data_IF_536587533568
#
_entry.id   IF_536587533568
#
_cell.length_a   1.000
_cell.length_b   1.000
_cell.length_c   1.000
_cell.angle_alpha   90.00
_cell.angle_beta   90.00
_cell.angle_gamma   90.00
#
_symmetry.space_group_name_H-M   'P 1'
#
loop_
_entity.id
_entity.type
_entity.pdbx_description
1 polymer ?
#
# COMPACT_ATOMS: atom_id res chain seq x y z
N UNK A 1 8.34 22.14 15.74
CA UNK A 1 7.28 21.65 15.78
C UNK A 1 7.88 19.96 16.56
N UNK A 2 7.45 19.78 17.14
CA UNK A 2 7.65 18.35 17.85
C UNK A 2 6.52 17.36 17.78
N UNK A 3 6.79 16.27 16.79
CA UNK A 3 5.74 15.62 16.63
C UNK A 3 5.71 14.25 17.01
N UNK A 4 4.62 13.38 17.60
CA UNK A 4 4.76 12.28 18.13
C UNK A 4 4.04 11.37 16.97
N UNK A 5 4.88 10.57 16.52
CA UNK A 5 4.50 9.72 15.29
C UNK A 5 4.03 8.01 16.32
N UNK A 6 3.08 7.88 16.66
CA UNK A 6 2.39 6.56 17.18
C UNK A 6 2.04 5.46 16.14
N UNK A 7 2.78 4.22 16.19
CA UNK A 7 2.24 2.76 15.59
C UNK A 7 2.57 1.99 16.33
N UNK A 8 2.08 1.02 16.08
CA UNK A 8 2.32 -0.22 16.85
C UNK A 8 3.84 -1.12 16.71
N UNK A 9 3.98 -1.07 15.91
CA UNK A 9 5.60 -1.82 16.00
C UNK A 9 6.17 -1.23 15.33
N UNK A 10 7.69 -1.02 15.70
CA UNK A 10 8.65 -0.46 14.61
C UNK A 10 9.80 -1.08 14.10
N UNK A 11 9.32 -1.97 13.91
CA UNK A 11 9.92 -3.33 12.62
C UNK A 11 9.76 -2.76 11.06
N UNK A 12 11.21 -2.39 10.49
CA UNK A 12 11.13 -2.06 9.19
C UNK A 12 11.24 -3.06 8.24
N UNK A 13 11.59 -4.38 8.84
CA UNK A 13 11.26 -5.46 7.68
C UNK A 13 10.31 -5.97 7.83
N UNK A 14 9.30 -5.85 8.70
CA UNK A 14 8.06 -6.17 8.71
C UNK A 14 6.89 -5.79 7.36
N UNK A 15 6.90 -4.51 7.13
CA UNK A 15 6.23 -4.61 5.92
C UNK A 15 6.35 -3.23 5.11
N UNK A 16 5.51 -2.95 4.19
CA UNK A 16 5.50 -1.17 3.50
C UNK A 16 5.03 -0.81 4.55
N UNK A 17 3.72 -0.79 5.40
CA UNK A 17 3.19 0.40 6.81
C UNK A 17 4.62 1.04 7.40
N UNK A 18 5.05 -0.24 8.09
CA UNK A 18 6.74 0.01 9.00
C UNK A 18 7.62 1.00 8.12
N UNK A 19 8.09 0.45 6.98
CA UNK A 19 8.58 1.31 6.03
C UNK A 19 8.22 2.38 5.81
N UNK A 20 7.05 2.85 5.47
CA UNK A 20 6.28 4.16 4.76
C UNK A 20 6.06 5.17 5.75
N UNK A 21 6.40 4.30 7.51
CA UNK A 21 6.60 5.21 8.82
C UNK A 21 7.89 6.10 9.07
N UNK A 22 8.52 5.38 8.37
CA UNK A 22 10.43 5.71 8.51
C UNK A 22 10.60 6.70 7.25
N UNK A 23 9.85 6.06 6.26
CA UNK A 23 10.58 7.37 5.81
C UNK A 23 10.12 8.38 5.46
N UNK A 24 8.65 8.56 6.10
CA UNK A 24 7.57 9.52 6.43
C UNK A 24 8.28 10.50 7.50
N UNK A 25 8.72 9.66 8.23
CA UNK A 25 9.53 10.17 9.80
C UNK A 25 10.70 11.18 9.31
N UNK A 26 11.35 10.31 8.59
CA UNK A 26 12.79 10.90 7.43
C UNK A 26 12.63 12.87 6.79
N UNK A 27 11.11 12.56 6.33
CA UNK A 27 11.05 13.31 5.07
C UNK A 27 9.89 14.79 5.60
N UNK A 28 9.87 14.40 6.99
CA UNK A 28 9.56 15.42 8.36
C UNK A 28 10.20 15.65 8.87
N UNK A 29 10.90 14.97 9.01
CA UNK A 29 12.80 15.42 10.01
C UNK A 29 13.21 16.47 8.77
N UNK A 30 13.58 15.91 7.47
CA UNK A 30 14.14 17.08 6.55
C UNK A 30 13.61 18.17 6.42
N UNK A 31 11.76 18.27 6.85
CA UNK A 31 11.34 19.41 6.55
C UNK A 31 11.19 20.64 7.72
N UNK A 32 11.92 19.81 8.76
CA UNK A 32 12.23 20.79 10.04
C UNK A 32 11.15 20.68 11.17
N UNK A 33 10.64 19.45 10.91
CA UNK A 33 10.59 18.45 12.21
C UNK A 33 11.09 17.96 13.13
N UNK A 34 10.87 18.26 14.29
CA UNK A 34 11.46 17.06 15.73
C UNK A 34 10.64 16.11 15.93
N UNK A 35 10.56 14.90 15.25
CA UNK A 35 9.69 13.32 14.95
C UNK A 35 10.10 12.76 16.03
N UNK A 36 9.66 12.11 17.09
CA UNK A 36 9.78 11.03 17.89
C UNK A 36 8.66 10.17 17.63
N UNK A 37 9.28 8.67 17.34
CA UNK A 37 7.97 7.63 17.14
C UNK A 37 8.15 6.68 18.42
N UNK A 38 6.85 6.68 18.45
CA UNK A 38 5.88 5.89 19.99
C UNK A 38 5.30 4.72 19.43
N UNK A 39 6.41 3.54 19.87
CA UNK A 39 6.16 1.93 19.64
C UNK A 39 5.53 1.37 20.59
N UNK A 40 4.62 0.20 20.49
CA UNK A 40 4.52 -0.84 21.70
C UNK A 40 5.90 -2.20 21.80
N UNK A 41 5.96 -2.25 20.53
CA UNK A 41 7.15 -2.89 19.90
C UNK A 41 8.25 -2.87 19.00
N UNK A 42 9.31 -3.49 18.50
CA UNK A 42 9.85 -3.12 17.76
C UNK A 42 11.31 -3.72 17.92
N UNK A 43 12.03 -3.77 17.05
CA UNK A 43 13.59 -4.19 16.88
C UNK A 43 14.33 -2.70 16.23
N UNK A 44 13.78 -1.79 16.02
CA UNK A 44 14.21 -0.31 15.18
C UNK A 44 14.66 0.04 16.44
N UNK A 45 16.09 0.44 16.96
CA UNK A 45 17.20 0.75 17.38
C UNK A 45 17.81 2.59 16.94
N UNK A 46 16.80 3.14 16.17
CA UNK A 46 17.06 5.00 15.97
C UNK A 46 16.57 5.80 17.17
N UNK A 47 17.65 6.64 17.68
CA UNK A 47 17.21 7.40 18.15
C UNK A 47 16.52 8.13 18.80
N UNK A 48 15.32 8.13 17.81
CA UNK A 48 14.47 8.77 18.00
C UNK A 48 12.90 7.79 17.56
N UNK A 49 13.34 6.38 18.28
CA UNK A 49 12.23 5.36 18.40
C UNK A 49 12.02 5.25 19.80
N UNK A 50 10.72 5.09 20.10
CA UNK A 50 10.49 4.66 21.81
C UNK A 50 9.99 3.45 21.76
N UNK A 51 10.15 2.47 22.48
CA UNK A 51 9.46 1.28 22.23
C UNK A 51 8.54 1.15 23.77
N UNK A 52 7.20 1.38 24.46
CA UNK A 52 6.35 1.54 25.52
C UNK A 52 6.14 0.13 26.21
N UNK A 53 5.86 -0.62 25.67
CA UNK A 53 5.72 -1.97 25.97
C UNK A 53 7.16 -3.48 26.16
N UNK A 54 8.33 -2.59 25.81
CA UNK A 54 9.53 -3.93 25.31
C UNK A 54 9.60 -4.79 26.67
N UNK A 55 8.84 -4.88 27.65
CA UNK A 55 8.88 -5.33 28.57
C UNK A 55 8.29 -6.14 29.26
N UNK A 56 7.18 -6.03 28.30
CA UNK A 56 5.78 -6.64 28.74
C UNK A 56 6.36 -8.12 27.61
N UNK A 57 5.43 -9.52 27.72
CA UNK A 57 5.74 -10.46 26.95
C UNK A 57 5.31 -10.77 25.63
N UNK A 58 5.45 -11.66 24.70
CA UNK A 58 4.87 -12.20 24.15
C UNK A 58 5.23 -10.71 22.11
N UNK A 59 5.28 -11.41 21.46
CA UNK A 59 5.42 -10.54 19.79
C UNK A 59 4.45 -9.15 19.75
N UNK A 60 3.00 -8.71 21.04
CA UNK A 60 2.12 -8.15 20.22
C UNK A 60 1.52 -7.48 21.33
N UNK A 61 1.08 -6.58 21.89
CA UNK A 61 0.53 -5.62 23.32
C UNK A 61 -0.94 -5.47 22.88
N UNK A 62 -2.03 -5.60 23.73
CA UNK A 62 -3.28 -5.19 23.88
C UNK A 62 -3.39 -3.59 22.99
N UNK A 63 -4.23 -3.40 22.80
CA UNK A 63 -4.02 -2.03 22.40
C UNK A 63 -4.66 -0.95 24.05
N UNK A 64 -5.41 -1.63 24.31
CA UNK A 64 -5.41 -0.45 25.74
C UNK A 64 -4.12 -0.50 26.84
N UNK A 65 -3.35 -1.97 26.92
CA UNK A 65 -2.35 -1.60 27.43
C UNK A 65 -1.22 -0.75 27.02
N UNK A 66 -1.37 -0.72 25.57
CA UNK A 66 0.04 0.45 24.91
C UNK A 66 -1.05 2.16 24.94
N UNK A 67 -2.08 2.25 25.21
CA UNK A 67 -2.46 3.41 25.07
C UNK A 67 -2.22 3.71 26.47
N UNK A 68 -2.49 3.13 27.23
CA UNK A 68 -2.04 3.48 29.04
C UNK A 68 -0.79 4.02 29.23
N UNK A 69 0.04 3.26 28.62
CA UNK A 69 1.66 3.72 28.65
C UNK A 69 1.72 4.87 27.46
N UNK A 70 1.14 4.60 26.15
CA UNK A 70 1.27 6.28 25.54
C UNK A 70 0.75 7.35 26.61
N UNK A 71 -0.55 7.32 26.69
CA UNK A 71 -0.89 8.64 27.64
C UNK A 71 0.20 8.90 28.90
N UNK A 72 1.05 8.32 30.05
CA UNK A 72 1.87 7.88 30.53
C UNK A 72 3.03 9.14 30.21
N UNK A 73 3.41 8.04 29.11
CA UNK A 73 4.64 8.90 28.48
C UNK A 73 4.22 10.22 27.76
N UNK A 74 2.71 10.69 26.98
CA UNK A 74 2.95 11.97 26.74
C UNK A 74 2.32 13.10 27.65
N UNK A 75 2.10 12.41 28.74
CA UNK A 75 2.03 13.25 30.04
C UNK A 75 3.69 14.13 30.95
N UNK A 76 4.30 13.60 30.52
CA UNK A 76 5.77 13.48 30.66
C UNK A 76 6.82 14.29 29.70
N UNK A 77 6.24 13.86 28.53
CA UNK A 77 6.65 14.63 27.19
C UNK A 77 5.81 15.86 26.62
N UNK A 78 6.16 16.86 26.66
CA UNK A 78 5.74 17.94 25.52
C UNK A 78 5.75 17.64 24.09
N UNK A 79 4.77 17.47 23.37
CA UNK A 79 4.38 17.23 21.87
C UNK A 79 3.84 18.54 21.62
N UNK A 80 3.64 19.10 20.23
CA UNK A 80 2.92 20.09 19.40
C UNK A 80 1.67 19.12 19.00
N UNK A 81 1.90 18.28 18.11
CA UNK A 81 1.22 17.35 17.30
C UNK A 81 0.89 15.76 17.82
N UNK A 82 0.12 15.01 18.23
CA UNK A 82 0.11 13.54 18.41
C UNK A 82 -0.67 13.02 16.76
N UNK A 83 0.67 12.57 15.98
CA UNK A 83 -0.49 11.60 14.87
C UNK A 83 -0.30 10.28 15.08
N UNK A 84 -1.20 9.50 15.01
CA UNK A 84 -1.38 7.85 15.51
C UNK A 84 -1.88 7.56 13.99
N UNK A 85 -1.16 6.20 13.98
CA UNK A 85 -1.78 5.25 12.81
C UNK A 85 -2.50 4.40 13.68
N UNK A 86 -2.89 4.82 14.88
CA UNK A 86 -4.06 3.58 15.46
C UNK A 86 -5.00 4.41 15.96
N UNK A 87 -6.31 4.66 16.35
CA UNK A 87 -7.35 4.76 16.31
C UNK A 87 -7.56 5.21 17.82
N UNK A 88 -6.20 5.64 18.41
CA UNK A 88 -6.56 6.81 19.95
C UNK A 88 -7.09 7.80 19.85
N UNK A 89 -7.96 7.78 20.96
CA UNK A 89 -9.24 9.29 20.99
C UNK A 89 -8.17 10.29 21.53
N UNK A 90 -6.99 10.53 21.87
CA UNK A 90 -6.18 11.34 22.46
C UNK A 90 -4.97 12.52 21.12
N UNK A 91 -5.65 11.59 19.97
CA UNK A 91 -4.41 11.91 18.82
C UNK A 91 -5.07 12.80 18.47
N UNK A 92 -4.36 14.18 17.82
CA UNK A 92 -4.65 15.28 16.89
C UNK A 92 -5.35 14.77 15.15
N UNK A 93 -4.04 13.71 14.42
CA UNK A 93 -4.37 13.03 13.43
C UNK A 93 -4.45 11.64 13.48
N UNK A 94 -5.30 11.35 13.19
CA UNK A 94 -5.44 9.63 12.56
C UNK A 94 -5.44 9.42 11.36
N UNK A 95 -4.36 8.63 11.03
CA UNK A 95 -4.07 8.27 9.77
C UNK A 95 -4.27 7.14 9.48
N UNK A 96 -4.92 5.93 8.83
CA UNK A 96 -5.83 5.04 8.87
C UNK A 96 -4.83 4.13 7.34
N UNK A 97 -3.73 3.41 7.88
CA UNK A 97 -2.95 3.11 7.29
C UNK A 97 -3.72 1.70 5.73
N UNK A 98 -4.40 1.20 7.06
CA UNK A 98 -5.61 0.13 6.22
C UNK A 98 -6.86 0.59 5.79
N UNK A 99 -7.14 1.61 5.77
CA UNK A 99 -8.68 2.13 5.18
C UNK A 99 -9.53 1.86 6.95
N UNK A 100 -10.84 2.18 6.77
CA UNK A 100 -11.64 1.58 7.43
C UNK A 100 -11.71 0.45 7.78
N UNK A 101 -12.12 0.25 8.91
CA UNK A 101 -11.81 -1.42 9.51
C UNK A 101 -13.02 -1.79 8.89
N UNK A 102 -14.44 -1.31 8.83
CA UNK A 102 -15.51 -2.16 7.99
C UNK A 102 -15.54 -2.37 6.53
N UNK A 103 -14.62 -1.58 5.48
CA UNK A 103 -15.02 -1.71 4.26
C UNK A 103 -13.63 -2.52 4.13
N UNK A 104 -12.38 -2.60 4.75
CA UNK A 104 -11.78 -3.70 4.77
C UNK A 104 -11.96 -4.80 5.25
N UNK A 105 -12.49 -5.32 6.20
CA UNK A 105 -13.59 -6.09 6.09
C UNK A 105 -14.39 -7.17 5.43
N UNK A 106 -14.74 -6.03 4.14
CA UNK A 106 -15.86 -6.29 3.42
C UNK A 106 -15.51 -6.84 2.76
N UNK A 107 -14.22 -6.09 1.85
CA UNK A 107 -13.26 -6.16 0.77
C UNK A 107 -12.38 -7.52 0.68
N UNK A 108 -11.59 -7.48 2.13
CA UNK A 108 -11.36 -9.20 1.95
C UNK A 108 -12.33 -10.07 2.40
N UNK A 109 -13.35 -10.49 2.71
CA UNK A 109 -14.70 -11.14 2.19
C UNK A 109 -14.50 -11.33 1.08
N UNK A 110 -15.21 -10.33 0.14
CA UNK A 110 -15.19 -10.54 -1.31
C UNK A 110 -13.82 -11.03 -1.98
N UNK A 111 -12.62 -11.05 -1.68
CA UNK A 111 -12.10 -11.61 -2.06
C UNK A 111 -11.71 -13.20 -2.67
N UNK A 112 -12.76 -13.87 -1.50
CA UNK A 112 -12.89 -15.13 -1.66
C UNK A 112 -13.67 -15.55 -2.91
N UNK A 113 -13.48 -16.71 -4.07
CA UNK A 113 -14.30 -16.68 -4.96
C UNK A 113 -15.66 -17.96 -4.77
N UNK A 114 -15.07 -18.90 -3.44
CA UNK A 114 -16.44 -19.45 -2.95
C UNK A 114 -17.22 -18.54 -2.37
N UNK A 115 -18.79 -18.58 -2.95
CA UNK A 115 -19.75 -17.95 -2.10
C UNK A 115 -19.78 -18.29 -0.38
N UNK A 116 -19.34 -19.63 -0.07
CA UNK A 116 -20.27 -20.05 1.37
C UNK A 116 -18.98 -19.66 2.15
N UNK A 117 -17.45 -19.50 1.91
CA UNK A 117 -16.18 -18.89 2.32
C UNK A 117 -16.51 -17.55 2.46
N UNK A 118 -17.02 -16.75 1.18
CA UNK A 118 -17.34 -15.72 1.67
C UNK A 118 -18.23 -14.89 2.52
N UNK A 119 -19.31 -15.71 2.77
CA UNK A 119 -20.32 -15.68 3.47
C UNK A 119 -19.48 -15.51 5.30
N UNK A 120 -19.41 -16.84 5.27
CA UNK A 120 -18.84 -17.03 6.62
C UNK A 120 -17.65 -16.07 6.91
N UNK A 121 -16.59 -16.00 6.34
CA UNK A 121 -15.52 -14.93 6.21
C UNK A 121 -16.17 -13.39 6.69
N UNK A 122 -17.33 -13.07 6.27
CA UNK A 122 -17.94 -11.98 6.44
C UNK A 122 -18.26 -11.85 7.93
N UNK A 123 -19.22 -12.92 8.54
CA UNK A 123 -20.15 -13.33 9.14
C UNK A 123 -19.00 -13.57 10.68
N UNK A 124 -17.61 -14.29 10.36
CA UNK A 124 -16.78 -13.89 11.19
C UNK A 124 -15.93 -13.10 11.41
N UNK A 125 -15.71 -12.09 10.89
CA UNK A 125 -15.09 -11.03 10.51
C UNK A 125 -15.31 -10.44 12.15
N UNK A 126 -16.18 -10.68 12.82
CA UNK A 126 -16.36 -10.03 14.15
C UNK A 126 -15.55 -11.33 15.04
N UNK A 127 -15.03 -12.04 14.97
CA UNK A 127 -14.67 -13.19 15.94
C UNK A 127 -12.87 -12.61 16.14
N UNK A 128 -12.34 -12.51 15.65
CA UNK A 128 -11.00 -11.45 15.54
C UNK A 128 -11.48 -10.32 16.56
N UNK A 129 -11.32 -10.68 18.03
CA UNK A 129 -11.71 -9.93 19.18
C UNK A 129 -10.23 -8.67 18.80
N UNK A 130 -9.14 -8.57 18.49
CA UNK A 130 -7.91 -7.45 17.97
C UNK A 130 -8.79 -6.84 17.01
N UNK A 131 -9.18 -7.28 15.83
CA UNK A 131 -9.64 -6.57 14.84
C UNK A 131 -11.41 -5.82 15.39
N UNK A 132 -11.89 -6.43 16.04
CA UNK A 132 -13.42 -5.80 16.76
C UNK A 132 -12.83 -4.73 17.17
N UNK A 133 -11.73 -4.97 18.70
CA UNK A 133 -11.64 -4.00 19.18
C UNK A 133 -11.01 -1.92 18.39
N UNK A 134 -10.39 -3.03 17.70
CA UNK A 134 -9.68 -1.80 16.98
C UNK A 134 -10.78 -1.02 15.93
N UNK A 135 -12.01 -1.82 15.16
CA UNK A 135 -13.06 -1.15 14.70
C UNK A 135 -13.52 -0.20 15.74
N UNK A 136 -14.09 -0.54 17.14
CA UNK A 136 -14.66 -0.45 18.01
C UNK A 136 -14.08 0.88 18.23
N UNK A 137 -12.85 1.15 18.71
CA UNK A 137 -11.92 2.63 18.68
C UNK A 137 -11.75 3.16 17.35
N UNK A 138 -12.13 2.56 16.28
CA UNK A 138 -12.67 3.37 15.16
C UNK A 138 -13.42 4.22 15.33
N UNK A 139 -14.73 3.65 15.35
CA UNK A 139 -15.84 3.97 15.31
C UNK A 139 -15.95 5.53 16.63
N UNK A 140 -15.44 4.92 18.11
CA UNK A 140 -15.69 5.60 18.89
C UNK A 140 -15.11 7.02 18.67
N UNK A 141 -13.58 7.72 17.87
CA UNK A 141 -13.27 8.48 17.40
C UNK A 141 -13.93 9.11 16.45
N UNK A 142 -14.54 8.53 15.60
CA UNK A 142 -15.34 8.82 14.21
C UNK A 142 -16.68 9.67 15.06
N UNK A 143 -17.12 8.99 16.14
CA UNK A 143 -18.69 9.13 16.38
C UNK A 143 -18.66 10.75 17.30
N UNK A 144 -17.12 11.17 18.06
CA UNK A 144 -17.50 12.27 18.53
C UNK A 144 -17.59 13.60 17.99
N UNK A 145 -18.30 14.46 18.38
CA UNK A 145 -18.03 15.89 18.32
C UNK A 145 -16.87 16.33 17.77
N UNK A 146 -16.24 16.16 18.49
CA UNK A 146 -14.55 16.52 18.43
C UNK A 146 -14.08 15.62 18.73
N UNK A 147 -13.02 15.49 17.46
CA UNK A 147 -12.06 13.89 17.90
C UNK A 147 -10.74 14.57 16.44
N UNK A 148 -9.57 13.76 16.76
CA UNK A 148 -8.83 13.72 15.62
C UNK A 148 -9.55 14.31 14.17
N UNK A 149 -8.63 14.93 13.35
CA UNK A 149 -8.77 14.56 12.06
C UNK A 149 -8.18 13.96 11.07
N UNK A 150 -9.24 13.20 10.29
CA UNK A 150 -8.68 11.63 9.60
C UNK A 150 -7.60 12.02 8.32
N UNK A 151 -6.51 11.76 8.76
CA UNK A 151 -5.40 12.19 7.22
C UNK A 151 -6.36 10.70 6.39
N UNK A 152 -6.83 11.06 5.39
CA UNK A 152 -7.34 9.65 4.45
C UNK A 152 -6.10 10.00 3.47
N UNK A 153 -5.60 8.28 2.80
CA UNK A 153 -4.78 8.52 2.15
C UNK A 153 -4.84 8.58 0.38
N UNK A 154 -6.65 8.45 0.30
CA UNK A 154 -7.33 8.73 -0.67
C UNK A 154 -8.58 8.57 -0.90
N UNK A 155 -8.98 9.34 -1.83
CA UNK A 155 -10.74 9.85 -2.14
C UNK A 155 -10.95 8.38 -1.99
N UNK A 156 -10.77 7.14 -2.33
CA UNK A 156 -11.38 6.05 -1.67
C UNK A 156 -11.40 6.05 -0.47
N UNK A 157 -10.51 6.53 0.51
CA UNK A 157 -10.24 6.05 1.91
C UNK A 157 -11.66 7.17 2.58
N UNK A 158 -11.78 8.23 2.04
CA UNK A 158 -12.34 9.76 2.33
C UNK A 158 -13.68 9.11 2.35
N UNK A 159 -14.56 8.43 0.92
CA UNK A 159 -15.89 7.77 0.94
C UNK A 159 -15.64 6.69 1.79
N UNK A 160 -14.93 5.82 2.39
CA UNK A 160 -15.23 5.00 3.21
C UNK A 160 -15.35 5.55 5.00
N UNK A 161 -14.71 6.72 5.44
CA UNK A 161 -14.85 7.34 6.26
C UNK A 161 -16.53 8.18 6.59
N UNK A 162 -16.52 8.50 4.93
CA UNK A 162 -18.25 9.03 4.97
C UNK A 162 -19.29 8.11 5.33
N UNK A 163 -19.24 7.11 4.48
CA UNK A 163 -20.12 5.91 4.13
C UNK A 163 -20.14 5.31 5.53
N UNK A 164 -19.13 4.48 6.16
CA UNK A 164 -18.90 4.03 7.35
C UNK A 164 -19.31 4.60 8.59
N UNK A 165 -19.13 6.36 9.01
CA UNK A 165 -19.11 6.83 10.33
C UNK A 165 -19.98 7.83 10.10
N UNK A 166 -20.03 8.54 8.86
CA UNK A 166 -20.83 9.52 9.01
C UNK A 166 -19.90 10.87 8.50
N UNK A 167 -18.42 10.93 8.71
CA UNK A 167 -17.67 11.27 8.89
C UNK A 167 -18.27 12.92 8.31
N UNK A 168 -18.10 14.18 8.78
CA UNK A 168 -17.79 15.23 8.05
C UNK A 168 -16.66 16.08 7.57
N UNK A 169 -16.69 16.79 5.71
CA UNK A 169 -15.51 16.96 5.58
C UNK A 169 -14.75 18.02 6.34
N UNK A 170 -14.84 18.49 7.66
CA UNK A 170 -13.74 19.43 8.08
C UNK A 170 -13.10 18.51 9.39
N UNK A 171 -13.79 17.39 9.33
CA UNK A 171 -12.62 16.55 9.91
C UNK A 171 -11.84 15.07 8.97
N UNK A 172 -12.13 15.22 7.61
CA UNK A 172 -11.32 14.48 7.02
C UNK A 172 -10.17 15.85 6.08
N UNK A 173 -8.97 15.61 6.01
CA UNK A 173 -7.58 15.78 4.98
C UNK A 173 -7.36 14.47 3.98
N UNK A 174 -7.48 15.16 2.92
CA UNK A 174 -7.11 14.14 1.97
C UNK A 174 -5.64 14.56 1.62
N UNK A 175 -4.95 13.76 1.96
CA UNK A 175 -3.39 13.52 2.20
C UNK A 175 -2.93 11.69 1.47
N UNK A 176 -2.85 12.30 0.36
CA UNK A 176 -2.55 10.85 -0.57
C UNK A 176 -1.16 10.16 -0.04
N UNK A 177 -1.15 9.13 0.04
CA UNK A 177 0.13 8.27 0.22
C UNK A 177 1.50 8.55 -0.73
N UNK A 178 2.61 8.45 -0.19
CA UNK A 178 3.98 8.80 -0.85
C UNK A 178 4.91 7.75 -0.83
N UNK A 179 5.92 7.33 -1.05
CA UNK A 179 7.34 6.72 -1.76
C UNK A 179 8.53 7.74 -2.09
N UNK A 180 9.53 7.53 -1.59
CA UNK A 180 10.75 7.81 -2.09
C UNK A 180 10.90 7.64 -3.52
N UNK A 181 11.22 8.98 -3.87
CA UNK A 181 11.16 8.87 -5.86
C UNK A 181 12.68 9.38 -6.22
N UNK A 182 13.52 9.56 -5.46
CA UNK A 182 15.07 9.72 -5.34
C UNK A 182 15.52 8.40 -5.17
N UNK A 183 15.24 7.01 -5.56
CA UNK A 183 15.99 5.78 -5.26
C UNK A 183 16.80 5.55 -6.53
N UNK A 184 18.18 5.66 -6.50
CA UNK A 184 18.91 5.10 -7.51
C UNK A 184 19.18 3.25 -7.43
N UNK A 185 19.04 2.87 -8.94
CA UNK A 185 19.01 1.52 -8.80
C UNK A 185 20.52 1.01 -9.43
N UNK A 186 21.14 0.45 -8.56
CA UNK A 186 22.26 -0.49 -9.16
C UNK A 186 21.97 -0.83 -10.66
N UNK A 187 22.80 -0.51 -11.82
CA UNK A 187 22.35 -1.09 -13.15
C UNK A 187 23.08 -2.35 -12.94
N UNK A 188 24.22 -2.24 -12.31
CA UNK A 188 24.65 -3.93 -12.68
C UNK A 188 23.99 -4.80 -12.03
N UNK A 189 23.12 -4.57 -10.97
CA UNK A 189 22.05 -5.41 -10.25
C UNK A 189 21.26 -5.71 -10.81
N UNK A 190 20.34 -4.56 -11.90
CA UNK A 190 19.14 -4.77 -12.25
C UNK A 190 19.67 -5.68 -13.54
N UNK A 191 20.36 -5.68 -14.17
CA UNK A 191 21.14 -6.54 -15.50
C UNK A 191 21.42 -8.09 -14.78
N UNK A 192 22.03 -8.33 -13.73
CA UNK A 192 22.39 -9.44 -13.30
C UNK A 192 20.67 -10.02 -12.98
N UNK A 193 19.90 -9.05 -12.25
CA UNK A 193 19.01 -9.72 -11.61
C UNK A 193 17.71 -10.04 -13.14
N UNK A 194 17.64 -9.48 -14.18
CA UNK A 194 16.74 -9.66 -15.62
C UNK A 194 17.69 -10.83 -16.12
N UNK A 195 18.65 -11.04 -16.03
CA UNK A 195 19.52 -12.07 -17.01
C UNK A 195 18.77 -13.57 -15.81
N UNK A 196 18.78 -13.10 -14.62
CA UNK A 196 18.94 -14.17 -13.43
C UNK A 196 16.92 -15.14 -14.20
N UNK A 197 15.70 -13.86 -14.79
CA UNK A 197 14.51 -14.15 -14.71
C UNK A 197 14.41 -14.76 -16.04
N UNK A 198 15.44 -14.30 -17.01
CA UNK A 198 15.20 -14.92 -18.83
C UNK A 198 16.19 -16.03 -18.49
N UNK A 199 17.17 -16.43 -17.84
CA UNK A 199 17.50 -18.17 -17.79
C UNK A 199 16.52 -18.58 -16.96
N UNK A 200 15.67 -18.56 -15.99
CA UNK A 200 14.82 -19.06 -15.49
C UNK A 200 13.42 -19.40 -16.37
N UNK A 201 13.24 -18.70 -16.94
CA UNK A 201 11.76 -18.42 -17.92
C UNK A 201 12.41 -19.19 -19.22
N UNK A 202 14.00 -19.61 -19.27
CA UNK A 202 13.81 -20.47 -20.59
C UNK A 202 14.28 -18.72 -21.94
N UNK A 203 14.19 -18.14 -21.42
CA UNK A 203 14.35 -16.68 -22.04
C UNK A 203 15.49 -16.63 -23.13
N UNK A 204 15.66 -15.94 -24.59
CA UNK A 204 16.90 -15.00 -24.20
C UNK A 204 16.72 -13.33 -24.62
N UNK A 205 16.87 -12.54 -24.99
CA UNK A 205 17.06 -11.18 -24.86
C UNK A 205 15.91 -10.80 -26.26
N UNK A 206 16.50 -11.65 -27.53
CA UNK A 206 15.90 -11.72 -28.16
C UNK A 206 14.23 -12.36 -28.65
N UNK A 207 14.03 -13.25 -27.52
CA UNK A 207 12.39 -13.16 -27.58
C UNK A 207 11.83 -12.17 -27.22
N UNK A 208 11.88 -10.65 -26.39
CA UNK A 208 11.93 -9.75 -26.20
C UNK A 208 10.61 -9.93 -25.70
N UNK A 209 10.62 -10.24 -24.69
CA UNK A 209 9.28 -10.70 -23.10
C UNK A 209 8.85 -9.45 -22.50
N UNK A 210 7.22 -9.81 -22.57
CA UNK A 210 6.99 -8.47 -21.40
C UNK A 210 6.81 -8.88 -20.34
N UNK A 211 7.51 -8.33 -19.53
CA UNK A 211 7.49 -8.72 -18.05
C UNK A 211 6.67 -8.26 -17.17
N UNK A 212 5.60 -8.83 -16.68
CA UNK A 212 4.66 -8.09 -15.61
C UNK A 212 4.81 -8.37 -14.25
N UNK A 213 5.17 -7.46 -13.53
CA UNK A 213 5.02 -7.59 -11.95
C UNK A 213 4.32 -7.46 -11.04
N UNK A 214 4.25 -8.31 -10.55
CA UNK A 214 2.99 -8.22 -9.09
C UNK A 214 3.92 -8.40 -7.76
N UNK A 215 3.80 -7.90 -7.30
CA UNK A 215 4.44 -7.87 -5.60
C UNK A 215 3.09 -7.44 -4.61
N UNK A 216 3.13 -8.47 -3.44
CA UNK A 216 2.22 -7.98 -2.42
C UNK A 216 2.82 -9.54 -1.18
N UNK A 217 2.16 -8.96 -0.10
CA UNK A 217 1.85 -10.01 1.04
C UNK A 217 1.03 -10.99 0.86
N UNK A 218 -0.20 -10.37 0.78
CA UNK A 218 -1.69 -10.90 0.87
C UNK A 218 -2.03 -11.20 -0.92
N UNK A 219 -1.71 -12.46 -1.29
CA UNK A 219 -1.68 -12.67 -2.66
C UNK A 219 -3.54 -13.08 -3.21
N UNK A 220 -4.04 -12.86 -1.62
CA UNK A 220 -5.36 -13.70 -2.66
C UNK A 220 -6.12 -11.40 -2.47
N UNK A 221 -5.82 -11.48 -1.78
CA UNK A 221 -6.48 -9.94 -1.11
C UNK A 221 -5.91 -9.03 -2.18
N UNK A 222 -4.78 -9.26 -3.16
CA UNK A 222 -3.98 -8.43 -4.21
C UNK A 222 -4.62 -9.18 -5.52
N UNK A 223 -5.36 -9.98 -5.75
CA UNK A 223 -5.92 -10.56 -6.94
C UNK A 223 -4.84 -11.50 -7.80
N UNK A 224 -4.54 -12.19 -7.40
CA UNK A 224 -2.78 -12.52 -7.83
C UNK A 224 -3.99 -13.67 -8.84
N UNK A 225 -5.12 -14.82 -8.14
CA UNK A 225 -5.84 -16.05 -8.95
C UNK A 225 -6.55 -15.41 -10.49
N UNK A 226 -7.26 -14.04 -10.52
CA UNK A 226 -7.00 -13.35 -11.56
C UNK A 226 -6.70 -13.03 -12.70
N UNK A 227 -5.28 -12.73 -11.52
CA UNK A 227 -4.24 -12.03 -12.33
C UNK A 227 -3.81 -13.42 -13.70
N UNK A 228 -2.94 -14.52 -12.50
CA UNK A 228 -2.96 -15.71 -13.62
C UNK A 228 -3.93 -16.16 -14.69
N UNK A 229 -5.23 -16.04 -14.40
CA UNK A 229 -6.47 -16.71 -15.78
C UNK A 229 -6.40 -15.45 -16.17
N UNK A 230 -6.01 -14.13 -16.45
CA UNK A 230 -5.92 -13.17 -17.65
C UNK A 230 -5.45 -12.99 -18.14
N UNK A 231 -3.89 -13.51 -17.65
CA UNK A 231 -2.41 -13.60 -18.63
C UNK A 231 -2.60 -14.97 -19.31
N UNK A 232 -3.74 -15.97 -19.43
CA UNK A 232 -4.02 -16.92 -19.84
C UNK A 232 -4.64 -16.26 -21.15
N UNK A 233 -5.43 -15.47 -20.66
CA UNK A 233 -6.51 -15.25 -21.76
C UNK A 233 -5.72 -13.93 -22.66
N UNK A 234 -4.87 -13.52 -22.25
CA UNK A 234 -3.95 -12.54 -22.90
C UNK A 234 -2.86 -12.97 -24.12
N UNK A 235 -4.15 -12.67 -25.53
CA UNK A 235 -3.27 -12.62 -26.67
C UNK A 235 -3.19 -11.56 -26.76
N UNK A 236 -1.69 -11.27 -27.16
CA UNK A 236 -1.35 -9.59 -27.88
C UNK A 236 -2.17 -9.59 -29.12
N UNK A 237 -2.07 -8.19 -29.88
CA UNK A 237 -2.01 -8.11 -31.35
C UNK A 237 -0.51 -7.98 -31.89
N UNK A 238 0.39 -8.22 -30.73
CA UNK A 238 1.82 -8.03 -31.34
C UNK A 238 2.50 -9.44 -31.30
N UNK A 239 3.89 -10.20 -31.65
CA UNK A 239 4.37 -11.18 -31.41
C UNK A 239 4.88 -11.46 -29.76
N UNK A 240 4.68 -10.25 -29.15
CA UNK A 240 5.25 -10.48 -28.08
C UNK A 240 4.56 -10.71 -26.78
N UNK A 241 4.96 -11.97 -26.17
CA UNK A 241 4.69 -12.63 -25.03
C UNK A 241 4.79 -12.14 -23.88
N UNK A 242 3.97 -12.24 -22.81
CA UNK A 242 3.93 -11.52 -21.80
C UNK A 242 3.84 -12.77 -20.26
N UNK A 243 5.09 -11.94 -19.96
CA UNK A 243 5.68 -13.17 -18.32
C UNK A 243 5.47 -12.35 -17.01
N UNK A 244 4.75 -12.99 -16.32
CA UNK A 244 4.17 -12.51 -15.15
C UNK A 244 5.29 -13.48 -13.67
N UNK A 245 6.10 -12.08 -13.30
CA UNK A 245 6.68 -12.42 -12.20
C UNK A 245 5.92 -11.96 -10.80
N UNK A 246 5.84 -13.19 -10.41
CA UNK A 246 5.25 -12.72 -8.65
C UNK A 246 6.10 -12.86 -7.77
N UNK A 247 6.23 -11.85 -7.10
CA UNK A 247 7.34 -11.28 -5.64
C UNK A 247 6.09 -11.44 -4.45
N UNK A 248 6.71 -11.64 -3.50
CA UNK A 248 6.17 -11.93 -2.04
C UNK A 248 6.38 -12.88 -1.37
N UNK A 249 5.90 -12.92 -0.03
CA UNK A 249 6.14 -14.07 0.71
C UNK A 249 4.69 -14.30 1.15
N UNK A 250 3.49 -14.89 -0.17
CA UNK A 250 2.78 -15.47 -0.09
C UNK A 250 2.65 -17.16 0.35
N UNK A 251 1.57 -18.17 0.69
CA UNK A 251 1.57 -19.30 0.16
C UNK A 251 1.35 -19.55 -1.61
N UNK A 252 2.68 -19.96 -2.16
CA UNK A 252 2.35 -20.34 -3.69
C UNK A 252 1.74 -21.20 -4.02
N UNK A 253 1.59 -22.88 -2.95
CA UNK A 253 1.09 -23.76 -3.58
C UNK A 253 0.24 -23.87 -4.35
N UNK A 254 -1.08 -23.23 -4.31
CA UNK A 254 -2.60 -23.04 -5.02
C UNK A 254 -2.32 -22.30 -6.06
N UNK A 255 -1.62 -20.91 -6.23
CA UNK A 255 -1.10 -21.05 -7.70
C UNK A 255 -0.12 -21.55 -8.64
N UNK A 256 1.03 -21.65 -8.15
CA UNK A 256 1.64 -22.82 -8.78
C UNK A 256 0.24 -24.12 -9.31
N UNK A 257 -0.29 -24.72 -8.60
CA UNK A 257 -1.55 -25.37 -9.36
C UNK A 257 -2.16 -25.02 -10.27
N UNK A 258 -2.86 -23.30 -10.14
CA UNK A 258 -3.74 -23.11 -10.58
C UNK A 258 -2.65 -22.49 -12.18
N UNK A 259 -1.49 -21.95 -12.19
CA UNK A 259 -0.94 -22.08 -13.21
C UNK A 259 -0.36 -23.37 -13.65
N UNK A 260 -0.38 -24.45 -13.57
CA UNK A 260 -0.13 -25.60 -14.65
C UNK A 260 -1.60 -25.71 -14.82
N UNK A 261 -2.88 -25.96 -14.31
CA UNK A 261 -4.06 -26.03 -14.83
C UNK A 261 -4.16 -25.30 -16.13
N UNK A 262 -3.74 -23.82 -16.14
CA UNK A 262 -3.92 -23.07 -16.97
C UNK A 262 -2.65 -23.51 -18.37
N UNK A 263 -2.02 -24.16 -18.00
CA UNK A 263 -0.60 -24.52 -19.29
C UNK A 263 0.37 -23.13 -18.61
N UNK A 264 0.85 -22.38 -17.74
CA UNK A 264 1.11 -21.46 -17.88
C UNK A 264 2.22 -21.62 -17.39
N UNK A 265 2.72 -22.57 -16.37
CA UNK A 265 4.16 -23.14 -15.74
C UNK A 265 5.20 -22.37 -16.36
N UNK A 266 5.30 -22.10 -17.81
CA UNK A 266 6.72 -21.18 -18.39
C UNK A 266 6.44 -19.95 -18.47
N UNK A 267 5.33 -19.44 -18.22
CA UNK A 267 4.88 -17.80 -18.50
C UNK A 267 4.74 -17.29 -16.96
N UNK A 268 4.82 -17.87 -15.72
CA UNK A 268 4.91 -17.41 -14.20
C UNK A 268 6.09 -17.97 -13.34
N UNK A 269 7.04 -16.97 -12.90
CA UNK A 269 8.08 -16.81 -12.09
C UNK A 269 7.62 -16.81 -10.72
N UNK A 270 7.51 -17.36 -10.00
CA UNK A 270 7.36 -17.00 -8.19
C UNK A 270 8.75 -16.52 -8.15
N UNK A 271 8.87 -15.27 -7.86
CA UNK A 271 10.72 -15.12 -7.10
C UNK A 271 10.69 -15.26 -5.77
N UNK A 272 9.83 -15.13 -4.71
CA UNK A 272 9.80 -15.11 -3.73
C UNK A 272 9.83 -13.90 -2.79
N UNK A 273 9.95 -13.94 -1.78
CA UNK A 273 10.66 -11.98 -0.94
C UNK A 273 11.62 -11.48 -1.88
N UNK A 274 11.27 -10.45 -2.40
CA UNK A 274 12.44 -9.60 -3.36
C UNK A 274 12.78 -8.04 -1.86
N UNK A 275 13.97 -8.34 -1.58
CA UNK A 275 14.62 -7.11 -0.79
C UNK A 275 14.05 -5.76 -1.28
N UNK A 276 14.93 -5.83 -2.70
CA UNK A 276 14.82 -4.39 -3.37
C UNK A 276 13.96 -4.65 -4.21
N UNK A 277 12.57 -4.19 -4.13
CA UNK A 277 11.51 -4.19 -5.06
C UNK A 277 11.90 -3.03 -5.90
N UNK A 278 12.84 -2.01 -5.82
CA UNK A 278 12.91 -0.88 -6.84
C UNK A 278 13.84 -1.64 -8.23
N UNK A 279 15.07 -2.40 -8.15
CA UNK A 279 15.32 -3.82 -8.72
C UNK A 279 14.47 -3.98 -9.80
N UNK A 280 13.65 -5.40 -8.75
CA UNK A 280 12.32 -5.53 -9.77
C UNK A 280 11.43 -4.95 -10.35
N UNK A 281 10.96 -3.89 -9.89
CA UNK A 281 10.20 -2.92 -10.99
C UNK A 281 10.63 -2.24 -12.13
N UNK A 282 12.72 -1.86 -11.96
CA UNK A 282 13.22 -1.80 -13.19
C UNK A 282 13.50 -2.57 -14.20
N UNK A 283 13.58 -3.90 -14.23
CA UNK A 283 13.81 -5.08 -14.83
C UNK A 283 12.43 -5.29 -15.59
N UNK A 284 10.95 -4.80 -14.82
CA UNK A 284 10.14 -5.27 -15.57
C UNK A 284 9.62 -4.07 -16.60
N UNK A 285 8.35 -3.87 -17.32
CA UNK A 285 7.60 -3.54 -17.86
C UNK A 285 6.52 -2.78 -18.12
N UNK A 286 5.86 -3.67 -16.63
CA UNK A 286 4.69 -2.76 -16.49
C UNK A 286 4.20 -3.34 -14.44
N UNK A 287 3.65 -2.63 -13.66
CA UNK A 287 3.42 -2.67 -12.89
C UNK A 287 1.54 -3.48 -12.79
N UNK A 288 0.97 -5.01 -12.24
CA UNK A 288 0.22 -5.42 -12.57
C UNK A 288 -0.35 -6.01 -10.93
N UNK A 289 -1.57 -4.77 -10.11
CA UNK A 289 -2.22 -5.50 -8.88
C UNK A 289 -3.59 -5.31 -8.93
N UNK A 290 -4.54 -6.57 -9.61
CA UNK A 290 -5.50 -6.29 -9.61
C UNK A 290 -6.63 -6.36 -8.18
N UNK A 291 -6.34 -5.56 -7.26
CA UNK A 291 -6.71 -5.71 -5.87
C UNK A 291 -8.50 -5.72 -5.43
N UNK A 292 -8.39 -6.89 -4.48
CA UNK A 292 -9.47 -6.38 -4.17
C UNK A 292 -9.89 -5.08 -2.91
N UNK A 293 -8.78 -5.06 -2.58
CA UNK A 293 -8.66 -3.87 -1.40
C UNK A 293 -7.38 -3.32 -1.17
N UNK A 294 -7.12 -1.86 -1.50
CA UNK A 294 -6.06 -1.06 -0.48
C UNK A 294 -6.00 0.46 -0.42
N UNK A 295 -6.11 0.70 0.63
CA UNK A 295 -6.27 2.32 0.36
C UNK A 295 -5.58 3.12 -0.29
N UNK A 296 -4.31 2.88 -0.32
CA UNK A 296 -3.52 3.61 -1.54
C UNK A 296 -2.10 2.67 -1.86
N UNK A 297 -1.81 1.71 -2.63
CA UNK A 297 -0.51 0.96 -2.50
C UNK A 297 0.31 1.66 -3.05
N UNK A 298 1.40 1.22 -1.83
CA UNK A 298 2.92 2.03 -2.45
C UNK A 298 3.42 0.87 -3.28
N UNK A 299 3.55 -0.29 -3.75
CA UNK A 299 3.64 -1.02 -4.68
C UNK A 299 3.66 -0.09 -6.17
N UNK A 300 2.21 0.32 -6.14
CA UNK A 300 1.44 0.59 -6.71
C UNK A 300 2.39 2.24 -7.48
N UNK A 301 2.59 3.00 -6.07
CA UNK A 301 3.42 4.49 -6.55
C UNK A 301 4.72 4.29 -6.67
N UNK A 302 5.16 3.21 -6.18
CA UNK A 302 6.69 3.18 -6.66
C UNK A 302 7.07 2.45 -7.92
N UNK A 303 5.96 1.65 -8.86
CA UNK A 303 5.93 1.31 -10.32
C UNK A 303 6.16 3.17 -11.00
N UNK A 304 4.83 3.31 -10.53
CA UNK A 304 4.90 5.05 -11.25
C UNK A 304 6.18 6.06 -11.09
N UNK A 305 6.36 6.06 -9.70
CA UNK A 305 8.06 6.77 -9.39
C UNK A 305 9.14 6.25 -10.23
N UNK A 306 8.79 5.17 -10.74
CA UNK A 306 9.76 4.47 -11.68
C UNK A 306 9.73 4.39 -13.20
N UNK A 307 8.58 5.51 -13.87
CA UNK A 307 8.06 5.48 -15.12
C UNK A 307 7.55 4.21 -15.51
N UNK A 308 6.99 2.96 -14.49
CA UNK A 308 6.22 2.11 -14.81
C UNK A 308 4.95 2.03 -15.26
N UNK A 309 4.13 1.92 -16.05
CA UNK A 309 2.43 1.66 -16.31
C UNK A 309 2.14 0.95 -15.56
N UNK A 310 1.17 0.74 -14.90
CA UNK A 310 0.22 0.32 -13.88
C UNK A 310 -0.99 -0.06 -14.20
N UNK A 311 -1.51 -1.66 -14.22
CA UNK A 311 -2.60 -2.15 -14.46
C UNK A 311 -3.23 -2.44 -13.03
N UNK A 312 -4.17 -1.66 -12.79
CA UNK A 312 -4.77 -2.10 -10.98
C UNK A 312 -6.47 -2.17 -11.39
N UNK A 313 -7.06 -2.06 -9.98
CA UNK A 313 -8.39 -1.80 -9.81
C UNK A 313 -8.84 -0.60 -8.82
N UNK A 314 -10.08 -0.21 -9.31
CA UNK A 314 -10.97 1.10 -8.53
C UNK A 314 -10.70 0.93 -7.01
N UNK A 315 -10.63 -0.45 -6.80
CA UNK A 315 -10.48 -0.39 -5.16
C UNK A 315 -8.84 -0.46 -4.36
N UNK A 316 -8.10 -0.10 -5.31
CA UNK A 316 -6.75 0.87 -4.75
C UNK A 316 -6.78 2.41 -4.98
N UNK A 317 -6.52 2.82 -3.95
CA UNK A 317 -6.85 4.37 -3.73
C UNK A 317 -5.76 5.24 -4.42
N UNK A 318 -4.31 4.49 -4.24
CA UNK A 318 -3.51 5.19 -5.47
C UNK A 318 -3.70 5.17 -6.74
N UNK A 319 -5.46 5.28 -7.06
CA UNK A 319 -5.72 5.32 -8.26
C UNK A 319 -5.91 7.03 -8.71
N UNK A 320 -6.17 7.56 -7.59
CA UNK A 320 -6.26 9.25 -7.55
C UNK A 320 -5.48 9.80 -8.07
N UNK A 321 -3.89 8.97 -8.06
CA UNK A 321 -2.46 9.43 -8.37
C UNK A 321 -2.23 9.77 -10.12
N UNK A 322 -3.44 8.94 -10.67
CA UNK A 322 -2.64 8.51 -12.25
C UNK A 322 -3.82 8.34 -12.95
N UNK A 323 -3.96 8.86 -14.69
CA UNK A 323 -5.29 8.74 -15.21
C UNK A 323 -5.44 7.57 -15.88
N UNK A 324 -6.73 6.64 -15.82
CA UNK A 324 -6.71 5.59 -16.94
C UNK A 324 -6.82 6.08 -18.08
N UNK A 325 -6.11 4.75 -18.83
CA UNK A 325 -5.61 5.27 -20.53
C UNK A 325 -4.82 5.97 -20.95
N UNK A 326 -3.80 6.75 -19.98
CA UNK A 326 -3.02 7.54 -20.17
C UNK A 326 -1.64 7.12 -19.90
N UNK A 327 -1.36 7.00 -17.92
CA UNK A 327 -0.48 6.34 -17.43
C UNK A 327 -0.88 4.60 -16.98
N UNK A 328 -1.76 3.93 -17.48
CA UNK A 328 -1.95 2.54 -17.23
C UNK A 328 -3.25 1.85 -17.31
N UNK A 329 -3.88 1.16 -16.70
CA UNK A 329 -5.30 0.66 -16.63
C UNK A 329 -5.98 0.16 -15.32
N UNK A 330 -6.96 1.37 -15.27
CA UNK A 330 -8.04 0.54 -14.39
C UNK A 330 -9.34 0.15 -14.15
N UNK A 331 -9.21 -1.40 -13.48
CA UNK A 331 -10.15 -2.10 -14.12
C UNK A 331 -11.74 -2.21 -12.78
N UNK A 332 -12.48 -2.06 -13.32
CA UNK A 332 -13.68 -1.80 -12.40
C UNK A 332 -13.28 -3.25 -11.24
N UNK A 333 -13.76 -4.43 -11.40
CA UNK A 333 -13.37 -5.30 -10.35
C UNK A 333 -12.21 -6.27 -10.80
N UNK A 334 -11.52 -6.52 -9.68
CA UNK A 334 -10.81 -7.86 -10.25
C UNK A 334 -10.94 -8.82 -10.54
N UNK A 335 -12.46 -9.77 -10.41
CA UNK A 335 -13.07 -10.76 -10.81
C UNK A 335 -13.36 -10.41 -12.61
N UNK A 336 -13.39 -9.09 -13.18
CA UNK A 336 -13.43 -9.03 -14.61
C UNK A 336 -12.19 -9.78 -15.06
N UNK A 337 -12.29 -10.65 -15.55
CA UNK A 337 -10.95 -11.59 -16.21
C UNK A 337 -10.92 -10.77 -17.68
N UNK A 338 -11.75 -10.94 -18.59
CA UNK A 338 -11.73 -10.27 -19.93
C UNK A 338 -11.11 -8.86 -20.05
N UNK A 339 -11.56 -8.06 -19.18
CA UNK A 339 -10.95 -6.92 -18.99
C UNK A 339 -9.35 -6.71 -18.38
N UNK A 340 -9.20 -7.00 -17.85
CA UNK A 340 -8.14 -7.53 -17.47
C UNK A 340 -7.29 -8.45 -18.23
N UNK A 341 -7.12 -9.30 -19.15
CA UNK A 341 -6.62 -9.84 -20.31
C UNK A 341 -6.23 -8.91 -21.31
N UNK A 342 -7.53 -7.71 -21.74
CA UNK A 342 -7.24 -7.07 -22.54
C UNK A 342 -6.64 -5.84 -22.58
N UNK A 343 -6.71 -5.53 -20.99
CA UNK A 343 -5.29 -4.72 -20.55
C UNK A 343 -3.57 -4.94 -20.63
N UNK A 344 -3.81 -6.29 -20.44
CA UNK A 344 -2.61 -6.73 -20.42
C UNK A 344 -2.22 -7.23 -22.21
N UNK A 345 -2.69 -7.66 -22.51
CA UNK A 345 -3.11 -7.11 -24.59
C UNK A 345 -2.32 -6.27 -24.45
N UNK A 346 -3.00 -5.27 -24.46
CA UNK A 346 -2.73 -3.74 -24.93
C UNK A 346 -1.02 -3.08 -24.57
N UNK A 347 -0.94 -3.91 -23.26
CA UNK A 347 0.81 -3.40 -22.71
C UNK A 347 1.96 -4.42 -23.59
N UNK A 348 1.15 -5.53 -24.26
CA UNK A 348 2.64 -6.69 -25.20
C UNK A 348 2.95 -5.59 -26.23
N UNK A 349 2.01 -5.00 -26.49
CA UNK A 349 2.83 -3.30 -27.69
C UNK A 349 3.62 -2.42 -26.94
N UNK A 350 4.56 -2.96 -27.20
CA UNK A 350 5.98 -1.15 -26.94
C UNK A 350 5.40 -0.17 -27.04
N UNK A 351 5.15 0.05 -28.01
CA UNK A 351 4.50 1.85 -28.27
C UNK A 351 3.50 2.10 -27.25
N UNK A 352 3.12 1.48 -26.85
CA UNK A 352 1.52 1.73 -25.83
C UNK A 352 2.37 1.58 -24.19
N UNK A 353 3.27 1.02 -23.99
CA UNK A 353 4.10 0.86 -22.76
C UNK A 353 4.57 2.21 -23.00
N UNK A 354 5.60 2.84 -24.09
CA UNK A 354 6.50 3.90 -24.08
C UNK A 354 5.71 4.93 -24.26
N UNK A 355 4.18 5.07 -24.84
CA UNK A 355 3.36 6.13 -24.63
C UNK A 355 3.08 6.61 -23.43
N UNK A 356 2.92 5.34 -22.15
CA UNK A 356 2.38 5.57 -21.19
C UNK A 356 3.14 5.96 -20.09
N UNK A 357 4.56 5.39 -20.04
CA UNK A 357 6.05 5.69 -19.40
C UNK A 357 6.41 7.40 -19.83
N UNK A 358 6.25 7.92 -20.85
CA UNK A 358 6.11 8.98 -21.36
C UNK A 358 5.44 9.91 -20.75
N UNK A 359 4.36 9.55 -20.62
CA UNK A 359 3.14 10.49 -20.12
C UNK A 359 3.13 10.43 -18.76
N UNK A 360 3.67 9.73 -18.09
CA UNK A 360 3.82 9.59 -16.38
C UNK A 360 5.08 10.97 -16.32
N UNK A 361 5.99 11.00 -17.07
CA UNK A 361 7.17 11.83 -16.93
C UNK A 361 6.51 13.11 -16.95
N UNK A 362 5.91 13.12 -18.40
CA UNK A 362 4.89 14.44 -19.11
C UNK A 362 3.99 15.19 -17.83
N UNK A 363 3.61 14.21 -17.41
CA UNK A 363 2.64 14.70 -16.20
C UNK A 363 3.36 14.99 -14.79
N UNK A 364 4.89 14.65 -15.26
CA UNK A 364 5.39 15.17 -13.31
C UNK A 364 5.09 14.26 -11.84
N UNK A 365 4.87 12.61 -12.68
CA UNK A 365 3.41 12.04 -11.76
C UNK A 365 4.63 11.34 -10.44
N UNK A 366 6.19 12.06 -11.17
CA UNK A 366 7.62 11.78 -9.52
C UNK A 366 6.86 12.64 -8.15
N UNK A 367 6.64 13.90 -8.80
CA UNK A 367 6.23 14.62 -7.34
C UNK A 367 4.95 14.62 -6.69
N UNK A 368 4.03 14.17 -7.91
CA UNK A 368 2.32 13.83 -6.98
C UNK A 368 2.40 12.27 -5.95
N UNK A 369 3.41 11.55 -6.31
CA UNK A 369 3.85 10.72 -5.36
C UNK A 369 4.79 10.46 -4.52
N UNK A 370 5.70 11.76 -4.31
CA UNK A 370 6.65 11.83 -3.68
C UNK A 370 6.55 11.77 -2.02
N UNK A 371 7.31 11.45 -1.34
CA UNK A 371 7.02 11.60 -0.02
C UNK A 371 7.29 12.76 0.98
N UNK A 372 7.79 13.69 0.26
CA UNK A 372 8.60 14.82 0.40
C UNK A 372 7.34 15.84 0.26
N UNK A 373 6.26 15.61 -0.58
CA UNK A 373 4.92 16.58 -0.54
C UNK A 373 4.02 15.94 0.41
N UNK A 374 4.19 14.37 1.16
CA UNK A 374 3.15 14.02 2.01
C UNK A 374 3.31 14.81 2.98
N UNK A 375 5.02 15.01 3.27
CA UNK A 375 5.60 15.46 4.54
C UNK A 375 5.10 17.32 4.44
N UNK A 376 5.60 17.40 3.26
CA UNK A 376 4.63 19.39 3.62
C UNK A 376 3.41 19.53 3.49
N UNK A 377 2.40 18.77 3.06
CA UNK A 377 0.61 18.45 3.10
C UNK A 377 0.67 18.34 4.49
N UNK A 378 1.70 17.35 5.43
CA UNK A 378 0.72 17.36 7.01
C UNK A 378 1.76 17.89 7.79
N UNK A 379 2.45 18.76 7.65
CA UNK A 379 2.99 19.90 8.27
C UNK A 379 1.80 20.89 7.90
N UNK A 380 1.62 21.23 6.93
CA UNK A 380 0.19 22.26 6.81
C UNK A 380 -0.81 22.10 7.37
N UNK A 381 -1.37 20.70 7.50
CA UNK A 381 -2.12 20.12 8.35
C UNK A 381 -2.02 20.72 9.64
N UNK A 382 -0.72 20.10 10.64
CA UNK A 382 -0.55 20.19 11.30
C UNK A 382 -0.53 22.03 12.15
N UNK A 383 -0.13 22.48 11.46
CA UNK A 383 -0.33 24.08 11.16
C UNK A 383 -1.59 24.79 11.40
N UNK A 384 -2.86 24.48 10.93
CA UNK A 384 -3.91 24.86 10.60
C UNK A 384 -4.37 24.16 12.26
N UNK A 385 -4.38 22.81 12.63
CA UNK A 385 -4.53 22.64 14.00
C UNK A 385 -4.41 23.29 15.00
N UNK A 386 -3.40 23.79 15.15
CA UNK A 386 -2.80 24.31 15.99
C UNK A 386 -3.28 25.67 16.25
N UNK A 387 -3.22 26.15 15.45
CA UNK A 387 -3.99 27.79 14.67
C UNK A 387 -5.23 27.57 15.67
N UNK A 388 -6.42 26.44 15.20
CA UNK A 388 -7.63 26.75 15.85
C UNK A 388 -7.56 26.12 17.35
N UNK A 389 -6.26 25.55 17.65
CA UNK A 389 -5.98 25.66 19.10
C UNK A 389 -6.00 26.65 19.84
N UNK A 390 -5.40 27.69 19.40
CA UNK A 390 -4.94 29.13 19.74
C UNK A 390 -6.05 30.01 19.97
N UNK A 391 -7.39 29.70 18.97
CA UNK A 391 -8.37 30.50 19.39
C UNK A 391 -9.56 30.09 20.13
N UNK A 392 -9.49 28.89 20.83
CA UNK A 392 -10.64 28.47 21.77
C UNK A 392 -9.94 28.60 23.11
#
# INVERSE_FOLDING_TARGET
>A
MKVALIIERADIELGGAERSLFELSAALHSAGCEIEILAAKGTAKAGNVRLLCRDLPGKRTSLSVFEKRLKEYISQNHFDIIHSFLPVDFCDVYQPRGGAYPEAAARNAASYQNSILRFYKNASAFMNLRRSRLAKAEARICAEPVGPTVAALSEYVVKQFKKHYGLCNDRIALIHNGVLTEQTVDSTETDRFRADILRRLNLKEADRPVLLLFAAHNFRLKGLSPLITATQMSAGPSDRTAYLLVAGNGNIGKYKRLASKLNLQNKILFLGPVRKIQTAIAVCDLAVLPTFYDPSSRFTLEAIASDKPVITTKFNGATDLFTNNRHGRIIDIPNNIPALAEAISHFTDTDNINKASAAIIKDNLHEQVSISRVASQLINLYRTILEKRKIK
#
